data_IF_116669736131
#
_entry.id   IF_116669736131
#
_cell.length_a   1.000
_cell.length_b   1.000
_cell.length_c   1.000
_cell.angle_alpha   90.00
_cell.angle_beta   90.00
_cell.angle_gamma   90.00
#
_symmetry.space_group_name_H-M   'P 1'
#
loop_
_entity.id
_entity.type
_entity.pdbx_description
1 polymer ?
#
# COMPACT_ATOMS: atom_id res chain seq x y z
N UNK A 1 -26.53 8.10 -1.95
CA UNK A 1 -26.80 6.82 -2.18
C UNK A 1 -26.46 6.58 -0.75
N UNK A 2 -27.23 5.89 0.03
CA UNK A 2 -26.90 5.66 1.61
C UNK A 2 -25.55 4.65 1.84
N UNK A 3 -24.13 4.67 2.32
CA UNK A 3 -23.31 3.84 2.62
C UNK A 3 -23.30 3.63 4.19
N UNK A 4 -23.05 2.63 4.37
CA UNK A 4 -23.17 2.29 5.88
C UNK A 4 -21.49 1.36 5.93
N UNK A 5 -21.22 1.22 7.09
CA UNK A 5 -20.14 0.37 7.35
C UNK A 5 -20.70 -0.50 8.67
N UNK A 6 -20.72 -2.28 8.07
CA UNK A 6 -21.43 -2.36 9.66
C UNK A 6 -20.35 -3.69 9.69
N UNK A 7 -20.23 -4.10 11.24
CA UNK A 7 -19.29 -4.78 11.95
C UNK A 7 -20.47 -6.13 11.86
N UNK A 8 -19.01 -7.00 11.34
CA UNK A 8 -19.84 -8.65 11.50
C UNK A 8 -19.28 -9.23 12.79
N UNK A 9 -19.91 -10.22 13.43
CA UNK A 9 -20.02 -10.98 14.79
C UNK A 9 -18.65 -11.80 14.19
N UNK A 10 -18.24 -12.80 13.49
CA UNK A 10 -17.03 -13.26 13.51
C UNK A 10 -15.68 -12.04 13.62
N UNK A 11 -15.95 -11.03 13.72
CA UNK A 11 -14.15 -9.66 13.63
C UNK A 11 -14.07 -9.70 12.34
N UNK A 12 -15.22 -9.03 11.11
CA UNK A 12 -14.56 -8.66 10.39
C UNK A 12 -15.54 -6.92 9.91
N UNK A 13 -15.21 -6.55 9.17
CA UNK A 13 -16.51 -5.12 8.34
C UNK A 13 -16.83 -5.44 7.21
N UNK A 14 -18.18 -5.62 6.98
CA UNK A 14 -18.90 -5.15 5.52
C UNK A 14 -19.04 -3.78 5.12
N UNK A 15 -19.40 -3.34 4.04
CA UNK A 15 -19.70 -2.10 3.35
C UNK A 15 -20.57 -2.40 2.50
N UNK A 16 -22.28 -1.85 2.93
CA UNK A 16 -23.30 -1.95 2.89
C UNK A 16 -23.86 -0.53 2.02
N UNK A 17 -23.68 -0.61 0.27
CA UNK A 17 -23.94 0.36 -0.81
C UNK A 17 -25.12 -0.02 -1.14
N UNK A 18 -26.26 0.69 -1.06
CA UNK A 18 -27.69 0.74 -1.40
C UNK A 18 -28.03 -0.96 -1.22
N UNK A 19 -28.34 -1.43 -2.35
CA UNK A 19 -28.59 -2.96 -2.13
C UNK A 19 -27.17 -3.69 -2.65
N UNK A 20 -26.18 -3.40 -2.50
CA UNK A 20 -24.85 -4.33 -2.36
C UNK A 20 -24.04 -4.32 -1.07
N UNK A 21 -23.73 -5.44 -0.90
CA UNK A 21 -22.75 -5.71 -0.01
C UNK A 21 -21.27 -6.02 -0.66
N UNK A 22 -20.31 -5.40 0.14
CA UNK A 22 -18.94 -5.29 0.04
C UNK A 22 -18.25 -5.79 1.68
N UNK A 23 -17.41 -7.49 1.36
CA UNK A 23 -16.01 -7.69 2.09
C UNK A 23 -15.07 -6.49 2.35
N UNK A 24 -14.38 -6.31 3.68
CA UNK A 24 -13.31 -5.67 3.52
C UNK A 24 -12.11 -6.54 3.25
N UNK A 25 -11.46 -5.88 2.46
CA UNK A 25 -10.03 -6.84 1.83
C UNK A 25 -8.57 -6.02 2.61
N UNK A 26 -8.59 -4.52 2.16
CA UNK A 26 -7.12 -3.91 2.93
C UNK A 26 -7.67 -2.57 3.14
N UNK A 27 -6.70 -2.40 4.40
CA UNK A 27 -6.92 -0.69 4.37
C UNK A 27 -5.32 -0.41 4.85
N UNK A 28 -5.48 1.07 3.78
CA UNK A 28 -4.29 1.51 3.93
C UNK A 28 -4.55 2.92 3.29
N UNK A 29 -3.58 3.97 4.13
CA UNK A 29 -3.41 5.57 3.78
C UNK A 29 -4.72 6.17 3.93
N UNK A 30 -5.80 5.41 5.25
CA UNK A 30 -7.29 6.19 5.33
C UNK A 30 -8.19 5.37 4.54
N UNK A 31 -7.77 4.77 3.70
CA UNK A 31 -8.86 4.32 2.59
C UNK A 31 -8.76 3.26 2.92
N UNK A 32 -10.21 2.49 2.75
CA UNK A 32 -10.34 1.14 2.74
C UNK A 32 -10.91 0.17 1.45
N UNK A 33 -10.56 -0.87 0.75
CA UNK A 33 -10.50 -1.16 -0.11
C UNK A 33 -11.48 -2.43 -0.05
N UNK A 34 -12.80 -2.57 -0.92
CA UNK A 34 -13.69 -3.30 -0.65
C UNK A 34 -14.00 -4.06 -1.73
N UNK A 35 -14.37 -5.49 -1.42
CA UNK A 35 -15.19 -6.58 -2.69
C UNK A 35 -16.22 -6.83 -2.85
N UNK A 36 -17.15 -6.98 -3.60
CA UNK A 36 -18.01 -7.03 -3.77
C UNK A 36 -18.34 -8.98 -3.16
N UNK A 37 -19.62 -8.98 -2.20
CA UNK A 37 -19.72 -10.56 -1.50
C UNK A 37 -19.70 -11.35 -2.56
N UNK A 38 -20.10 -10.77 -3.82
CA UNK A 38 -20.78 -12.05 -4.80
C UNK A 38 -19.33 -12.69 -5.74
N UNK A 39 -19.18 -14.02 -5.44
CA UNK A 39 -17.90 -14.98 -5.59
C UNK A 39 -17.95 -14.66 -7.25
N UNK A 40 -18.51 -14.12 -7.98
CA UNK A 40 -18.26 -13.84 -9.91
C UNK A 40 -18.74 -12.62 -10.11
N UNK A 41 -18.57 -11.57 -9.11
CA UNK A 41 -18.92 -10.03 -9.37
C UNK A 41 -16.92 -9.48 -9.38
N UNK A 42 -16.53 -8.71 -10.29
CA UNK A 42 -15.23 -7.69 -10.14
C UNK A 42 -15.73 -6.86 -9.27
N UNK A 43 -16.59 -6.39 -9.06
CA UNK A 43 -16.49 -5.28 -8.31
C UNK A 43 -16.10 -4.86 -7.18
N UNK A 44 -15.84 -3.57 -6.95
CA UNK A 44 -15.05 -3.51 -5.94
C UNK A 44 -15.49 -1.65 -5.64
N UNK A 45 -14.92 -1.36 -4.39
CA UNK A 45 -14.73 -0.25 -4.19
C UNK A 45 -14.01 0.14 -3.15
N UNK A 46 -13.58 1.59 -3.29
CA UNK A 46 -12.71 2.51 -2.30
C UNK A 46 -13.38 3.62 -1.38
N UNK A 47 -13.20 3.42 -0.09
CA UNK A 47 -13.73 4.31 0.80
C UNK A 47 -12.73 5.05 1.59
N UNK A 48 -13.08 6.17 2.08
CA UNK A 48 -12.04 6.96 2.65
C UNK A 48 -13.21 7.61 3.93
N UNK A 49 -12.31 7.55 5.16
CA UNK A 49 -13.22 8.23 6.27
C UNK A 49 -12.63 9.31 6.17
N UNK A 50 -13.98 10.73 6.36
CA UNK A 50 -13.89 12.17 6.41
C UNK A 50 -13.04 12.28 8.07
N UNK A 51 -12.54 13.28 8.34
CA UNK A 51 -12.24 14.26 9.62
C UNK A 51 -13.93 14.09 10.72
N UNK A 52 -14.94 13.90 9.44
CA UNK A 52 -15.79 14.33 10.86
C UNK A 52 -16.31 13.10 10.85
N UNK A 53 -15.90 11.81 10.50
CA UNK A 53 -16.25 10.25 10.81
C UNK A 53 -17.50 9.55 9.74
N UNK A 54 -17.74 10.63 8.58
CA UNK A 54 -18.23 10.35 7.50
C UNK A 54 -17.60 9.15 6.51
N UNK A 55 -18.26 8.37 5.82
CA UNK A 55 -17.70 8.19 5.14
C UNK A 55 -17.73 8.10 3.53
N UNK A 56 -16.71 8.18 3.02
CA UNK A 56 -16.57 8.95 1.56
C UNK A 56 -16.56 7.61 0.45
N UNK A 57 -17.34 7.25 -0.69
CA UNK A 57 -17.07 6.34 -1.58
C UNK A 57 -16.35 7.20 -2.28
N UNK A 58 -14.90 6.80 -3.07
CA UNK A 58 -14.15 7.66 -3.72
C UNK A 58 -14.01 6.92 -4.98
N UNK A 59 -14.47 5.94 -4.99
CA UNK A 59 -14.59 5.08 -6.56
C UNK A 59 -15.79 3.92 -6.23
N UNK A 60 -16.21 3.43 -7.11
CA UNK A 60 -17.53 2.08 -7.23
C UNK A 60 -17.43 1.76 -8.11
N UNK A 61 -17.35 0.47 -8.82
CA UNK A 61 -16.92 -0.02 -10.29
C UNK A 61 -18.63 -1.09 -10.23
N UNK A 62 -18.89 -0.89 -11.62
CA UNK A 62 -20.64 -1.86 -11.44
C UNK A 62 -20.28 -3.38 -11.46
N UNK A 63 -21.13 -3.62 -11.00
CA UNK A 63 -21.66 -4.83 -10.76
C UNK A 63 -22.38 -5.80 -12.09
N UNK A 64 -22.21 -6.60 -12.13
CA UNK A 64 -21.97 -7.97 -13.28
C UNK A 64 -23.46 -8.97 -12.74
N UNK A 65 -24.32 -8.26 -11.44
CA UNK A 65 -25.00 -8.85 -11.24
C UNK A 65 -26.12 -8.30 -10.81
N UNK A 66 -27.60 -8.31 -10.15
CA UNK A 66 -28.65 -7.71 -10.17
C UNK A 66 -28.80 -7.50 -8.34
N UNK A 67 -29.13 -6.11 -7.72
CA UNK A 67 -29.24 -6.11 -6.77
C UNK A 67 -29.73 -7.09 -5.41
N UNK A 68 -29.29 -7.79 -5.05
CA UNK A 68 -29.76 -8.59 -3.94
C UNK A 68 -30.59 -8.02 -2.81
N UNK A 69 -32.36 -8.35 -3.26
CA UNK A 69 -33.16 -7.70 -2.41
C UNK A 69 -33.17 -8.85 -1.37
N UNK A 70 -32.85 -7.61 0.03
CA UNK A 70 -32.58 -8.71 1.35
C UNK A 70 -34.07 -8.78 1.63
N UNK A 71 -34.97 -9.02 0.66
CA UNK A 71 -36.00 -9.63 1.31
C UNK A 71 -36.45 -11.24 1.34
N UNK A 72 -36.58 -12.02 2.16
CA UNK A 72 -36.44 -13.76 1.92
C UNK A 72 -35.64 -14.10 2.14
N UNK A 73 -34.99 -14.62 3.35
CA UNK A 73 -33.98 -16.13 3.75
C UNK A 73 -34.18 -17.10 2.96
N UNK A 74 -33.21 -17.85 1.85
CA UNK A 74 -33.11 -18.77 1.60
C UNK A 74 -32.18 -18.93 2.15
N UNK A 75 -32.52 -20.21 3.29
CA UNK A 75 -31.86 -21.30 3.70
C UNK A 75 -32.06 -21.81 2.86
N UNK A 76 -31.35 -22.16 1.62
CA UNK A 76 -31.31 -23.10 0.64
C UNK A 76 -29.93 -23.68 0.91
N UNK A 77 -30.56 -25.27 1.72
CA UNK A 77 -29.90 -26.27 2.39
C UNK A 77 -29.23 -27.01 0.90
N UNK A 78 -28.14 -27.05 0.82
CA UNK A 78 -27.11 -27.98 -0.02
C UNK A 78 -26.83 -29.06 0.53
N UNK A 79 -27.85 -29.60 1.01
CA UNK A 79 -28.23 -30.85 1.45
C UNK A 79 -26.99 -31.87 0.30
N UNK A 80 -26.10 -32.22 0.31
CA UNK A 80 -25.94 -33.26 -0.44
C UNK A 80 -24.46 -34.09 0.23
N UNK A 81 -25.02 -35.12 1.20
CA UNK A 81 -24.55 -36.50 1.36
C UNK A 81 -22.83 -36.78 0.88
N UNK A 82 -21.70 -36.99 1.93
CA UNK A 82 -21.76 -37.92 2.54
C UNK A 82 -20.52 -38.10 3.71
N UNK A 83 -21.16 -38.26 4.78
CA UNK A 83 -19.90 -39.04 6.00
C UNK A 83 -19.01 -39.90 4.89
N UNK A 84 -17.46 -39.61 5.45
CA UNK A 84 -15.97 -40.21 5.18
C UNK A 84 -16.01 -40.10 6.44
N UNK A 85 -16.05 -41.03 7.67
CA UNK A 85 -15.40 -40.91 8.88
C UNK A 85 -14.11 -41.42 8.40
N UNK A 86 -12.97 -40.63 8.46
CA UNK A 86 -11.72 -41.11 8.57
C UNK A 86 -11.39 -41.20 9.90
N UNK A 87 -11.53 -42.09 10.23
CA UNK A 87 -11.07 -42.91 11.50
C UNK A 87 -9.51 -42.24 11.41
N UNK A 88 -9.12 -41.27 12.21
CA UNK A 88 -7.42 -40.85 12.37
C UNK A 88 -7.47 -42.13 13.36
N UNK A 89 -6.69 -43.05 13.04
CA UNK A 89 -5.33 -43.85 13.50
C UNK A 89 -4.70 -43.03 14.77
N UNK A 90 -5.18 -42.62 16.04
CA UNK A 90 -3.83 -42.08 16.94
C UNK A 90 -2.65 -43.28 16.75
N UNK A 91 -1.43 -42.93 15.86
CA UNK A 91 -0.62 -43.90 16.40
C UNK A 91 0.61 -43.33 17.36
N UNK A 92 0.58 -43.81 18.47
CA UNK A 92 1.33 -43.54 19.55
C UNK A 92 2.77 -43.78 19.00
N UNK A 93 3.16 -42.40 18.43
CA UNK A 93 4.57 -42.60 18.25
C UNK A 93 5.27 -42.44 19.83
N UNK A 94 6.12 -43.41 20.06
CA UNK A 94 7.03 -43.16 21.20
C UNK A 94 8.29 -42.59 21.18
N UNK A 95 8.60 -41.66 21.47
CA UNK A 95 9.81 -40.57 21.30
C UNK A 95 10.74 -40.99 22.61
N UNK A 96 11.85 -42.16 22.15
CA UNK A 96 13.04 -41.67 22.07
C UNK A 96 14.15 -41.65 21.03
N UNK A 97 14.61 -40.81 21.01
CA UNK A 97 15.62 -39.94 20.10
C UNK A 97 16.70 -39.54 21.01
N UNK A 98 17.45 -39.44 22.05
CA UNK A 98 18.54 -38.29 22.41
C UNK A 98 19.68 -38.55 21.27
N UNK A 99 19.85 -37.83 20.47
CA UNK A 99 20.93 -37.36 19.47
C UNK A 99 21.55 -35.92 18.88
N UNK A 100 22.70 -35.61 20.04
CA UNK A 100 23.07 -34.60 19.85
C UNK A 100 23.59 -34.60 18.51
N UNK A 101 23.54 -33.65 17.58
CA UNK A 101 24.27 -34.27 15.70
C UNK A 101 24.10 -32.66 15.70
N UNK A 102 25.07 -31.56 15.73
CA UNK A 102 25.46 -30.22 15.24
C UNK A 102 25.28 -30.30 13.68
N UNK A 103 24.20 -29.64 12.92
CA UNK A 103 24.07 -29.59 11.88
C UNK A 103 23.96 -28.27 11.44
N UNK A 104 24.92 -27.52 10.90
CA UNK A 104 24.95 -25.70 10.53
C UNK A 104 24.27 -26.44 8.81
N UNK A 105 22.99 -26.08 8.99
CA UNK A 105 22.73 -25.79 7.28
C UNK A 105 22.30 -23.78 7.36
N UNK A 106 23.25 -23.46 6.80
CA UNK A 106 23.39 -22.55 5.26
C UNK A 106 22.50 -22.68 4.27
N UNK A 107 21.54 -21.03 4.09
CA UNK A 107 21.70 -20.70 2.67
C UNK A 107 20.11 -21.80 2.38
N UNK A 108 18.79 -20.99 2.10
CA UNK A 108 17.77 -21.62 2.08
C UNK A 108 16.83 -20.03 1.47
N UNK A 109 16.98 -19.54 0.43
CA UNK A 109 15.90 -19.11 -0.43
C UNK A 109 14.84 -18.16 -0.12
N UNK A 110 15.39 -16.81 0.29
CA UNK A 110 14.12 -15.74 0.15
C UNK A 110 13.94 -14.99 -0.41
N UNK A 111 14.50 -15.50 -1.96
CA UNK A 111 14.51 -14.50 -3.32
C UNK A 111 13.50 -14.11 -3.62
N UNK A 112 12.48 -14.92 -3.63
CA UNK A 112 11.12 -14.75 -4.88
C UNK A 112 9.85 -13.87 -4.62
N UNK A 113 9.64 -13.61 -3.18
CA UNK A 113 8.70 -13.03 -2.97
C UNK A 113 8.56 -11.44 -2.85
N UNK A 114 9.69 -11.31 -3.16
CA UNK A 114 9.90 -9.33 -3.21
C UNK A 114 9.47 -8.91 -4.63
N UNK A 115 9.98 -10.00 -5.52
CA UNK A 115 9.58 -9.58 -7.33
C UNK A 115 8.05 -9.42 -7.53
N UNK A 116 7.25 -9.61 -7.06
CA UNK A 116 5.77 -9.13 -7.54
C UNK A 116 4.89 -7.59 -7.17
N UNK A 117 5.51 -7.07 -6.47
CA UNK A 117 5.30 -6.15 -6.01
C UNK A 117 6.29 -4.62 -6.71
N UNK A 118 6.81 -4.90 -7.48
CA UNK A 118 7.87 -4.40 -8.38
C UNK A 118 7.38 -3.77 -9.73
N UNK A 119 6.56 -4.85 -10.31
CA UNK A 119 5.87 -5.06 -11.54
C UNK A 119 4.84 -4.01 -11.82
N UNK A 120 4.11 -3.84 -10.65
CA UNK A 120 3.07 -3.16 -10.01
C UNK A 120 3.53 -1.34 -10.18
N UNK A 121 5.02 -1.06 -10.25
CA UNK A 121 5.18 0.57 -10.19
C UNK A 121 5.68 1.19 -11.37
N UNK A 122 6.13 0.08 -12.08
CA UNK A 122 6.58 0.85 -13.71
C UNK A 122 5.62 1.32 -14.77
N UNK A 123 4.34 1.33 -14.49
CA UNK A 123 3.00 1.92 -15.80
C UNK A 123 2.52 3.26 -15.07
N UNK A 124 3.26 3.76 -14.74
CA UNK A 124 3.30 5.61 -14.68
C UNK A 124 4.48 6.09 -15.09
N UNK A 125 5.28 5.46 -16.27
CA UNK A 125 6.21 6.36 -16.64
C UNK A 125 5.69 6.93 -17.58
N UNK A 126 5.06 8.12 -17.62
CA UNK A 126 4.82 9.24 -18.53
C UNK A 126 6.45 9.43 -19.13
N UNK A 127 7.32 8.65 -19.92
CA UNK A 127 7.64 9.09 -20.76
C UNK A 127 7.97 10.35 -21.73
N UNK A 128 7.98 11.32 -21.20
CA UNK A 128 8.35 12.21 -22.30
C UNK A 128 9.55 12.53 -22.55
N UNK A 129 9.72 11.81 -23.04
CA UNK A 129 11.48 12.09 -24.17
C UNK A 129 11.41 13.36 -24.15
N UNK A 130 12.04 14.09 -23.59
CA UNK A 130 12.89 15.31 -23.54
C UNK A 130 14.16 15.14 -24.53
N UNK A 131 13.86 15.28 -25.86
CA UNK A 131 14.45 15.68 -26.85
C UNK A 131 16.11 16.75 -26.55
N UNK A 132 16.89 15.76 -26.05
CA UNK A 132 18.14 16.96 -25.20
C UNK A 132 18.98 17.08 -26.72
N UNK A 133 18.50 18.14 -27.55
CA UNK A 133 19.91 19.04 -28.23
C UNK A 133 19.62 20.65 -28.41
N UNK A 134 20.09 21.32 -28.05
CA UNK A 134 20.51 22.18 -28.63
C UNK A 134 21.70 23.07 -27.86
N UNK A 135 22.75 23.09 -27.79
CA UNK A 135 24.00 23.98 -26.93
C UNK A 135 23.95 25.29 -27.54
N UNK A 136 23.32 26.05 -26.63
CA UNK A 136 23.01 27.42 -27.39
C UNK A 136 23.90 28.36 -26.23
N UNK A 137 24.28 28.61 -26.92
CA UNK A 137 25.73 29.86 -27.05
C UNK A 137 25.56 30.95 -25.34
N UNK A 138 26.62 30.79 -25.24
CA UNK A 138 27.03 32.35 -24.73
C UNK A 138 26.75 33.40 -24.98
N UNK A 139 26.49 34.60 -23.97
CA UNK A 139 26.32 36.08 -24.26
C UNK A 139 25.10 36.32 -24.80
N UNK A 140 24.26 36.87 -23.76
CA UNK A 140 23.67 38.17 -23.86
C UNK A 140 22.80 38.56 -22.07
N UNK A 141 23.00 40.11 -21.52
CA UNK A 141 22.72 40.56 -20.68
C UNK A 141 21.71 41.03 -20.90
N UNK A 142 20.01 40.16 -21.26
CA UNK A 142 18.89 40.92 -20.95
C UNK A 142 18.71 41.28 -19.82
N UNK A 143 18.76 42.43 -19.58
CA UNK A 143 18.04 43.36 -18.64
C UNK A 143 16.30 43.12 -18.69
N UNK A 144 15.48 41.96 -18.45
CA UNK A 144 14.24 41.54 -18.33
C UNK A 144 13.89 42.19 -17.24
N UNK A 145 12.82 43.09 -17.14
CA UNK A 145 11.65 43.93 -16.19
C UNK A 145 10.72 42.95 -15.85
N UNK A 146 11.56 42.39 -14.89
CA UNK A 146 11.08 40.93 -13.95
C UNK A 146 9.52 41.57 -13.19
N UNK A 147 9.18 40.82 -14.30
CA UNK A 147 7.24 40.49 -14.54
C UNK A 147 7.23 39.89 -12.98
N UNK A 148 6.08 40.66 -11.90
CA UNK A 148 5.88 39.55 -10.78
C UNK A 148 5.52 37.93 -10.85
N UNK A 149 5.27 37.93 -12.24
CA UNK A 149 4.58 36.01 -12.85
C UNK A 149 5.94 35.37 -12.61
N UNK A 150 7.17 36.25 -13.10
CA UNK A 150 8.58 35.23 -13.20
C UNK A 150 8.79 34.85 -11.61
N UNK A 151 8.68 35.39 -10.77
CA UNK A 151 9.19 35.05 -8.98
C UNK A 151 8.10 34.25 -8.53
N UNK A 152 6.98 34.19 -9.05
CA UNK A 152 5.55 32.97 -8.30
C UNK A 152 6.36 31.66 -8.88
N UNK A 153 6.86 31.46 -10.41
CA UNK A 153 7.20 30.44 -10.70
C UNK A 153 8.08 29.85 -10.08
N UNK A 154 9.35 30.73 -9.81
CA UNK A 154 10.58 30.34 -8.96
C UNK A 154 9.97 29.62 -7.70
N UNK A 155 9.51 30.51 -6.89
CA UNK A 155 9.23 30.30 -5.92
C UNK A 155 8.28 28.59 -5.70
N UNK A 156 7.43 28.53 -6.82
CA UNK A 156 6.66 27.44 -6.77
C UNK A 156 7.49 26.34 -7.29
N UNK A 157 8.66 25.59 -8.48
CA UNK A 157 9.62 25.42 -8.19
C UNK A 157 10.68 24.63 -7.47
N UNK A 158 10.62 25.75 -6.55
CA UNK A 158 11.90 25.27 -5.01
C UNK A 158 10.79 24.61 -4.21
N UNK A 159 9.33 24.96 -3.72
CA UNK A 159 8.64 24.50 -3.25
C UNK A 159 8.45 22.88 -3.86
N UNK A 160 8.45 22.26 -4.81
CA UNK A 160 8.23 21.12 -5.15
C UNK A 160 9.13 20.63 -5.38
N UNK A 161 10.60 20.98 -5.21
CA UNK A 161 11.41 20.80 -5.03
C UNK A 161 11.80 19.80 -3.74
N UNK A 162 11.79 20.54 -2.49
CA UNK A 162 11.58 20.38 -1.52
C UNK A 162 10.81 19.46 -1.15
N UNK A 163 9.07 19.32 -1.47
CA UNK A 163 8.45 18.40 -1.16
C UNK A 163 8.52 17.12 -1.28
N UNK A 164 9.59 17.19 -3.10
CA UNK A 164 10.01 15.46 -3.86
C UNK A 164 10.88 14.82 -2.61
N UNK A 165 11.90 15.89 -2.18
CA UNK A 165 12.81 15.08 -1.77
C UNK A 165 12.04 14.69 0.28
N UNK A 166 11.03 15.35 0.47
CA UNK A 166 10.28 15.22 1.72
C UNK A 166 9.42 13.85 1.44
N UNK A 167 9.52 13.83 0.28
CA UNK A 167 8.57 12.27 0.23
C UNK A 167 9.51 10.97 -0.22
N UNK A 168 10.44 11.31 -1.08
CA UNK A 168 11.40 10.37 -0.98
C UNK A 168 11.74 9.92 0.70
N UNK A 169 11.86 10.55 1.55
CA UNK A 169 12.26 10.12 3.13
C UNK A 169 11.46 9.68 3.64
N UNK A 170 10.42 10.07 3.34
CA UNK A 170 9.12 9.14 4.03
C UNK A 170 8.92 7.76 3.39
N UNK A 171 9.43 7.76 2.68
CA UNK A 171 9.53 5.84 1.35
C UNK A 171 10.39 5.04 2.20
N UNK A 172 11.76 6.06 2.51
CA UNK A 172 12.37 5.05 2.84
C UNK A 172 12.25 4.42 3.86
N UNK A 173 12.49 3.46 4.50
CA UNK A 173 12.41 1.97 5.52
C UNK A 173 12.93 2.62 6.86
N UNK A 174 12.28 2.75 8.14
CA UNK A 174 12.87 3.19 9.09
C UNK A 174 14.30 3.10 9.49
N UNK A 175 14.93 1.78 8.91
CA UNK A 175 15.97 1.68 9.33
C UNK A 175 17.43 2.33 8.35
N UNK A 176 16.53 3.17 7.22
CA UNK A 176 18.08 3.62 6.67
C UNK A 176 17.99 5.12 7.29
N UNK A 177 16.71 5.71 7.97
CA UNK A 177 16.70 7.10 8.47
C UNK A 177 17.61 7.19 9.71
N UNK A 178 17.67 5.40 10.43
CA UNK A 178 17.94 5.54 11.75
C UNK A 178 19.71 5.91 11.25
N UNK A 179 20.67 4.93 10.28
CA UNK A 179 21.32 5.17 9.90
C UNK A 179 22.02 6.51 9.42
N UNK A 180 21.09 6.99 8.95
CA UNK A 180 21.41 8.52 8.24
C UNK A 180 21.40 9.71 9.89
N UNK A 181 20.83 9.37 10.50
CA UNK A 181 20.85 10.45 11.76
C UNK A 181 21.93 9.44 12.17
N UNK A 182 22.36 8.86 12.65
CA UNK A 182 23.76 8.16 13.38
C UNK A 182 24.88 8.70 12.73
N UNK A 183 25.13 8.80 11.40
CA UNK A 183 26.27 8.89 10.40
C UNK A 183 26.18 10.99 10.04
N UNK A 184 25.25 11.23 10.48
CA UNK A 184 25.31 13.25 10.32
C UNK A 184 25.77 13.10 12.23
N UNK A 185 25.08 12.53 13.03
CA UNK A 185 25.89 12.71 14.61
C UNK A 185 27.45 12.40 14.96
N UNK A 186 27.89 11.80 13.97
CA UNK A 186 29.07 11.31 14.06
C UNK A 186 29.46 12.35 13.62
N UNK A 187 29.49 13.08 12.27
CA UNK A 187 29.83 13.71 11.53
C UNK A 187 30.23 15.35 12.41
N UNK A 188 29.03 15.61 12.96
CA UNK A 188 28.54 16.90 13.88
C UNK A 188 29.79 16.74 15.26
N UNK A 189 29.85 15.39 15.73
CA UNK A 189 30.93 15.39 16.75
C UNK A 189 32.22 15.64 16.10
N UNK A 190 32.81 14.63 15.45
CA UNK A 190 34.19 14.93 14.49
C UNK A 190 34.60 16.39 14.20
N UNK A 191 33.44 16.89 13.38
CA UNK A 191 33.49 18.45 13.60
C UNK A 191 33.97 19.50 14.92
N UNK A 192 33.03 19.18 16.02
CA UNK A 192 32.86 19.76 17.68
C UNK A 192 34.37 19.58 17.89
N UNK A 193 34.83 18.13 17.72
CA UNK A 193 36.41 17.87 18.46
C UNK A 193 37.52 18.53 17.77
N UNK A 194 37.35 19.14 16.73
CA UNK A 194 38.60 19.49 15.51
C UNK A 194 38.18 21.10 15.84
N UNK A 195 37.55 21.82 16.45
CA UNK A 195 37.17 23.22 16.56
C UNK A 195 37.73 23.31 18.27
N UNK A 196 37.95 22.12 18.62
CA UNK A 196 38.39 22.19 20.48
C UNK A 196 40.00 21.98 20.89
N UNK A 197 40.14 21.30 19.71
CA UNK A 197 42.19 21.09 19.40
C UNK A 197 42.95 22.25 18.48
#
# INVERSE_FOLDING_TARGET
MSHRIVKLEGGGKKLVSGAYEFHERLTRNNKTYWKCVQRKCPSTALTMLNYNGQIHVDKETPHTHSATNEEEGSEEGSEVEKEEEKEWKEEEYEDESDGEEDSDMSDNEEEEEEKLWEEWVEVSSDDEEMSDEEEMSDEEEMNDEKSESGRSFRIYWDHQKIHREKIRFLREPDHKIRAAVLENAEKELICFLNEIC
#
